data_IF_083704715846
#
_entry.id   IF_083704715846
#
_cell.length_a   1.000
_cell.length_b   1.000
_cell.length_c   1.000
_cell.angle_alpha   90.00
_cell.angle_beta   90.00
_cell.angle_gamma   90.00
#
_symmetry.space_group_name_H-M   'P 1'
#
loop_
_entity.id
_entity.type
_entity.pdbx_description
1 polymer ?
#
# COMPACT_ATOMS: atom_id res chain seq x y z
N UNK A 1 -27.17 3.31 -12.73
CA UNK A 1 -27.72 3.06 -11.40
C UNK A 1 -29.36 3.73 -12.16
N UNK A 2 -29.70 4.60 -13.67
CA UNK A 2 -31.31 4.60 -13.82
C UNK A 2 -31.36 4.04 -15.26
N UNK A 3 -31.07 2.92 -15.22
CA UNK A 3 -31.91 1.92 -16.27
C UNK A 3 -31.29 2.03 -17.78
N UNK A 4 -29.73 2.40 -17.91
CA UNK A 4 -29.09 2.70 -18.74
C UNK A 4 -28.15 1.05 -19.40
N UNK A 5 -28.63 0.08 -18.28
CA UNK A 5 -28.61 -1.73 -18.42
C UNK A 5 -28.88 -1.87 -19.45
N UNK A 6 -28.29 -3.23 -20.47
CA UNK A 6 -28.90 -3.87 -21.04
C UNK A 6 -30.19 -4.34 -20.70
N UNK A 7 -30.41 -4.44 -19.62
CA UNK A 7 -31.99 -5.01 -18.88
C UNK A 7 -32.76 -4.13 -18.51
N UNK A 8 -32.49 -2.57 -18.91
CA UNK A 8 -33.33 -1.49 -18.49
C UNK A 8 -34.10 -1.60 -17.16
N UNK A 9 -32.95 -1.73 -15.87
CA UNK A 9 -33.30 -1.97 -14.83
C UNK A 9 -32.91 -0.77 -13.96
N UNK A 10 -33.61 0.10 -13.33
CA UNK A 10 -33.08 1.13 -12.21
C UNK A 10 -32.38 0.18 -10.95
N UNK A 11 -31.22 -0.01 -10.84
CA UNK A 11 -30.23 -0.80 -9.72
C UNK A 11 -30.69 -0.46 -8.33
N UNK A 12 -30.57 1.35 -8.32
CA UNK A 12 -30.90 2.06 -7.46
C UNK A 12 -29.71 1.89 -6.75
N UNK A 13 -30.03 1.70 -5.21
CA UNK A 13 -29.53 1.29 -4.00
C UNK A 13 -29.72 -0.15 -3.11
N UNK A 14 -30.47 -1.16 -4.61
CA UNK A 14 -31.40 -1.97 -4.17
C UNK A 14 -30.49 -3.19 -3.07
N UNK A 15 -28.93 -3.48 -3.46
CA UNK A 15 -28.67 -4.46 -2.44
C UNK A 15 -27.73 -3.71 -1.24
N UNK A 16 -27.98 -2.45 -0.73
CA UNK A 16 -27.13 -1.46 0.37
C UNK A 16 -28.52 -1.75 1.29
N UNK A 17 -29.45 -2.43 1.37
CA UNK A 17 -30.59 -2.75 2.82
C UNK A 17 -30.37 -3.34 3.69
N UNK A 18 -29.20 -4.63 3.09
CA UNK A 18 -28.53 -5.04 4.45
C UNK A 18 -26.89 -4.54 4.89
N UNK A 19 -26.67 -3.60 5.32
CA UNK A 19 -25.32 -3.20 5.85
C UNK A 19 -24.25 -3.57 6.08
N UNK A 20 -24.44 -4.55 6.66
CA UNK A 20 -23.55 -5.61 7.41
C UNK A 20 -24.03 -7.25 7.62
N UNK A 21 -23.15 -7.90 6.94
CA UNK A 21 -23.73 -9.65 6.37
C UNK A 21 -22.69 -10.22 7.69
N UNK A 22 -23.54 -11.53 8.42
CA UNK A 22 -22.91 -12.39 8.95
C UNK A 22 -21.62 -12.79 8.77
N UNK A 23 -20.63 -13.11 9.07
CA UNK A 23 -19.46 -13.81 8.42
C UNK A 23 -19.31 -15.58 9.11
N UNK A 24 -18.99 -15.43 10.73
CA UNK A 24 -18.42 -16.52 11.14
C UNK A 24 -19.54 -16.86 11.91
N UNK A 25 -20.03 -16.23 13.02
CA UNK A 25 -21.08 -16.11 13.80
C UNK A 25 -22.19 -15.61 13.32
N UNK A 26 -23.33 -16.04 13.97
CA UNK A 26 -24.78 -15.56 13.77
C UNK A 26 -24.73 -14.46 14.74
N UNK A 27 -26.22 -13.45 13.98
CA UNK A 27 -26.25 -12.39 14.61
C UNK A 27 -25.13 -11.18 15.04
N UNK A 28 -25.04 -10.51 16.25
CA UNK A 28 -24.08 -9.27 16.00
C UNK A 28 -22.84 -9.38 16.23
N UNK A 29 -22.55 -10.46 16.62
CA UNK A 29 -20.78 -11.10 16.59
C UNK A 29 -20.56 -11.39 14.95
N UNK A 30 -21.23 -12.22 14.42
CA UNK A 30 -21.12 -12.33 13.05
C UNK A 30 -20.89 -11.08 12.39
N UNK A 31 -21.73 -9.60 12.03
CA UNK A 31 -21.46 -8.81 11.73
C UNK A 31 -20.11 -7.58 11.67
N UNK A 32 -19.91 -8.03 13.35
CA UNK A 32 -18.41 -7.85 13.84
C UNK A 32 -17.32 -8.29 12.94
N UNK A 33 -17.67 -9.55 13.07
CA UNK A 33 -16.12 -10.47 12.33
C UNK A 33 -16.40 -9.91 10.62
N UNK A 34 -17.31 -9.82 9.96
CA UNK A 34 -17.54 -9.47 9.11
C UNK A 34 -16.85 -8.10 8.72
N UNK A 35 -17.11 -6.87 9.39
CA UNK A 35 -16.32 -5.86 9.39
C UNK A 35 -15.08 -5.60 9.54
N UNK A 36 -14.84 -6.38 10.30
CA UNK A 36 -13.04 -6.97 10.35
C UNK A 36 -12.30 -7.66 9.87
N UNK A 37 -12.96 -8.28 8.82
CA UNK A 37 -12.73 -9.28 8.06
C UNK A 37 -12.23 -8.00 6.75
N UNK A 38 -13.36 -7.29 6.75
CA UNK A 38 -13.69 -6.18 5.44
C UNK A 38 -12.38 -5.23 5.62
N UNK A 39 -12.06 -5.15 6.79
CA UNK A 39 -10.71 -3.26 7.27
C UNK A 39 -9.86 -4.42 7.16
N UNK A 40 -9.37 -5.78 7.45
CA UNK A 40 -8.33 -6.26 7.80
C UNK A 40 -8.08 -6.53 5.68
N UNK A 41 -8.62 -6.61 5.34
CA UNK A 41 -8.51 -6.54 3.50
C UNK A 41 -8.60 -5.10 3.05
N UNK A 42 -8.91 -4.73 3.65
CA UNK A 42 -8.73 -2.67 2.91
C UNK A 42 -7.39 -2.45 3.56
N UNK A 43 -7.05 -2.54 4.25
CA UNK A 43 -5.36 -2.92 5.24
C UNK A 43 -4.90 -3.19 3.89
N UNK A 44 -4.58 -4.44 3.45
CA UNK A 44 -3.49 -4.40 1.91
C UNK A 44 -4.23 -3.93 1.05
N UNK A 45 -5.12 -3.34 0.90
CA UNK A 45 -5.47 -2.28 -0.33
C UNK A 45 -4.63 -0.81 -0.24
N UNK A 46 -4.52 -0.59 1.10
CA UNK A 46 -3.63 1.33 1.31
C UNK A 46 -2.77 1.15 1.30
N UNK A 47 -1.79 0.35 0.30
CA UNK A 47 -0.71 0.29 0.15
C UNK A 47 0.10 1.58 -0.79
N UNK A 48 1.09 2.20 -0.45
CA UNK A 48 1.79 2.42 -1.88
C UNK A 48 2.54 4.78 -1.66
N UNK A 49 1.79 4.92 -0.55
CA UNK A 49 1.99 6.14 -0.19
C UNK A 49 3.56 6.15 -0.18
N UNK A 50 4.14 5.23 0.74
CA UNK A 50 5.09 5.10 1.14
C UNK A 50 6.44 5.12 -0.20
N UNK A 51 6.33 4.39 -1.03
CA UNK A 51 6.61 4.53 -2.49
C UNK A 51 6.76 5.69 -3.47
N UNK A 52 6.23 6.68 -3.08
CA UNK A 52 6.33 8.41 -2.89
C UNK A 52 7.12 9.01 -2.63
N UNK A 53 7.33 8.31 -1.15
CA UNK A 53 9.02 8.47 -0.45
C UNK A 53 10.10 8.35 -1.58
N UNK A 54 10.15 7.17 -1.56
CA UNK A 54 11.54 6.77 -2.89
C UNK A 54 12.16 7.22 -3.57
N UNK A 55 11.19 8.02 -4.45
CA UNK A 55 11.13 8.57 -5.64
C UNK A 55 11.56 10.37 -5.36
N UNK A 56 11.77 10.41 -4.09
CA UNK A 56 12.31 11.73 -3.37
C UNK A 56 13.74 11.96 -3.85
N UNK A 57 14.19 11.41 -3.72
CA UNK A 57 15.70 11.10 -4.03
C UNK A 57 16.38 11.17 -5.58
N UNK A 58 15.11 10.62 -6.01
CA UNK A 58 15.46 11.06 -7.83
C UNK A 58 14.71 12.26 -8.93
N UNK A 59 13.86 12.97 -7.24
CA UNK A 59 12.80 14.18 -7.48
C UNK A 59 13.50 15.77 -7.53
N UNK A 60 13.41 16.05 -9.21
CA UNK A 60 14.30 16.98 -9.19
C UNK A 60 13.82 18.55 -7.48
N UNK A 61 12.66 18.68 -7.79
CA UNK A 61 12.51 19.47 -6.34
C UNK A 61 11.70 18.90 -5.21
N UNK A 62 11.80 18.06 -4.08
CA UNK A 62 10.64 17.24 -3.68
C UNK A 62 10.09 17.80 -2.87
N UNK A 63 10.82 19.10 -2.15
CA UNK A 63 10.16 19.78 -1.52
C UNK A 63 8.53 20.61 -1.74
N UNK A 64 8.66 20.74 -3.12
CA UNK A 64 7.77 21.35 -3.75
C UNK A 64 6.44 20.01 -4.42
N UNK A 65 6.79 19.43 -5.31
CA UNK A 65 6.27 18.29 -5.96
C UNK A 65 5.85 17.17 -4.70
N UNK A 66 6.62 16.59 -3.81
CA UNK A 66 6.27 15.43 -2.80
C UNK A 66 4.60 16.21 -2.40
N UNK A 67 4.54 17.12 -1.10
CA UNK A 67 3.22 17.81 -1.08
C UNK A 67 1.99 17.55 -1.56
N UNK A 68 2.20 17.52 -3.05
CA UNK A 68 0.93 17.72 -4.30
C UNK A 68 1.14 16.34 -4.57
N UNK A 69 2.07 15.62 -4.77
CA UNK A 69 2.11 13.90 -5.25
C UNK A 69 0.93 13.12 -4.03
N UNK A 70 1.77 13.32 -2.79
CA UNK A 70 0.80 12.66 -1.98
C UNK A 70 -0.27 13.15 -1.85
N UNK A 71 -1.13 14.22 -1.80
CA UNK A 71 -2.45 14.96 -2.14
C UNK A 71 -2.98 13.97 -2.96
N UNK A 72 -2.55 14.19 -4.00
CA UNK A 72 -3.00 13.26 -5.34
C UNK A 72 -3.19 12.24 -5.17
N UNK A 73 -2.53 11.29 -4.65
CA UNK A 73 -2.56 10.27 -4.50
C UNK A 73 -3.21 9.59 -3.38
N UNK A 74 -3.41 10.57 -2.33
CA UNK A 74 -4.70 10.06 -1.72
C UNK A 74 -6.12 10.39 -1.70
N UNK A 75 -6.17 11.80 -2.67
CA UNK A 75 -7.31 11.24 -3.47
C UNK A 75 -7.72 10.52 -4.79
N UNK A 76 -6.86 9.60 -5.37
CA UNK A 76 -7.46 8.96 -5.85
C UNK A 76 -7.39 7.54 -5.42
N UNK A 77 -6.83 7.25 -4.53
CA UNK A 77 -6.89 6.43 -3.80
C UNK A 77 -8.16 5.92 -3.34
N UNK A 78 -8.51 7.21 -2.61
CA UNK A 78 -9.89 7.48 -2.08
C UNK A 78 -11.37 7.61 -3.23
N UNK A 79 -10.77 8.02 -4.40
CA UNK A 79 -12.04 7.95 -5.41
C UNK A 79 -12.09 6.54 -5.92
N UNK A 80 -11.13 5.58 -6.65
CA UNK A 80 -10.66 4.50 -6.82
C UNK A 80 -11.46 3.38 -6.16
N UNK A 81 -10.91 3.47 -5.01
CA UNK A 81 -11.33 2.48 -4.24
C UNK A 81 -12.64 2.55 -3.84
N UNK A 82 -13.05 3.58 -2.87
CA UNK A 82 -14.50 4.15 -2.76
C UNK A 82 -15.27 4.09 -3.68
N UNK A 83 -15.36 4.69 -4.62
CA UNK A 83 -15.91 4.53 -5.48
C UNK A 83 -15.89 3.07 -6.62
N UNK A 84 -15.02 2.14 -6.54
CA UNK A 84 -15.15 1.27 -7.32
C UNK A 84 -16.06 0.36 -6.41
N UNK A 85 -15.51 0.23 -5.27
CA UNK A 85 -16.39 -0.56 -3.93
C UNK A 85 -17.80 -0.18 -4.15
N UNK A 86 -18.35 0.76 -4.16
CA UNK A 86 -19.72 1.29 -4.32
C UNK A 86 -20.01 1.21 -5.60
N UNK A 87 -19.45 1.11 -6.63
CA UNK A 87 -19.90 0.57 -8.14
C UNK A 87 -20.55 -0.91 -8.48
N UNK A 88 -19.41 -1.56 -7.58
CA UNK A 88 -19.75 -3.13 -7.63
C UNK A 88 -20.75 -3.37 -6.48
N UNK A 89 -20.54 -2.96 -5.32
CA UNK A 89 -21.62 -3.34 -4.46
C UNK A 89 -22.62 -2.62 -4.76
N UNK A 90 -23.33 -1.81 -5.68
CA UNK A 90 -24.70 -1.62 -6.31
C UNK A 90 -24.80 -2.38 -7.23
N UNK A 91 -24.05 -3.04 -8.19
CA UNK A 91 -24.29 -4.07 -9.38
C UNK A 91 -24.43 -5.64 -9.02
N UNK A 92 -23.81 -5.89 -8.09
CA UNK A 92 -23.37 -7.12 -7.67
C UNK A 92 -24.05 -7.69 -6.07
N UNK A 93 -24.70 -8.60 -6.22
CA UNK A 93 -25.52 -9.23 -4.45
C UNK A 93 -24.53 -9.76 -4.13
N UNK A 94 -24.15 -9.19 -2.68
CA UNK A 94 -23.10 -10.14 -1.73
C UNK A 94 -22.94 -11.92 -1.88
N UNK A 95 -24.00 -12.24 -2.06
CA UNK A 95 -24.24 -13.71 -1.86
C UNK A 95 -24.97 -14.09 -3.66
N UNK A 96 -24.08 -13.46 -4.36
CA UNK A 96 -24.47 -14.09 -5.99
C UNK A 96 -23.93 -15.28 -6.23
N UNK A 97 -24.75 -16.68 -6.55
CA UNK A 97 -24.08 -17.83 -6.45
C UNK A 97 -22.84 -17.65 -7.43
N UNK A 98 -22.88 -16.62 -8.30
CA UNK A 98 -21.49 -16.49 -9.64
C UNK A 98 -20.05 -16.11 -8.49
N UNK A 99 -20.06 -14.85 -7.06
CA UNK A 99 -19.37 -14.99 -6.97
C UNK A 99 -19.19 -15.69 -5.31
N UNK A 100 -20.17 -16.71 -4.69
CA UNK A 100 -19.91 -17.60 -3.99
C UNK A 100 -19.71 -18.43 -4.70
N UNK A 101 -19.53 -19.09 -5.33
CA UNK A 101 -18.48 -19.94 -6.14
C UNK A 101 -17.06 -19.52 -6.39
N UNK A 102 -17.17 -18.59 -6.72
CA UNK A 102 -15.72 -18.31 -7.00
C UNK A 102 -15.21 -18.25 -5.34
N UNK A 103 -15.55 -17.73 -4.87
CA UNK A 103 -15.11 -17.47 -3.36
C UNK A 103 -14.87 -19.51 -2.76
N UNK A 104 -15.99 -19.88 -2.85
CA UNK A 104 -15.78 -21.47 -2.52
C UNK A 104 -15.26 -22.81 -3.46
N UNK A 105 -15.42 -22.26 -4.70
CA UNK A 105 -14.68 -22.95 -5.75
C UNK A 105 -13.29 -23.01 -6.09
N UNK A 106 -12.64 -21.83 -5.23
CA UNK A 106 -11.23 -22.18 -5.27
C UNK A 106 -10.93 -21.19 -6.94
N UNK A 107 -11.42 -20.90 -7.54
CA UNK A 107 -11.22 -20.98 -9.24
C UNK A 107 -10.63 -19.90 -9.25
N UNK A 108 -9.31 -20.16 -9.98
CA UNK A 108 -7.90 -19.09 -9.94
C UNK A 108 -8.25 -18.25 -10.53
N UNK A 109 -7.86 -16.85 -10.65
CA UNK A 109 -7.66 -16.07 -11.62
C UNK A 109 -8.81 -14.45 -11.77
N UNK A 110 -8.66 -13.71 -13.06
CA UNK A 110 -9.53 -12.50 -12.34
C UNK A 110 -11.29 -12.84 -13.28
N UNK A 111 -11.46 -14.18 -13.49
CA UNK A 111 -12.52 -14.01 -13.89
C UNK A 111 -13.75 -14.94 -12.61
N UNK A 112 -13.11 -14.42 -11.33
CA UNK A 112 -13.71 -14.81 -10.10
C UNK A 112 -14.21 -12.76 -9.78
N UNK A 113 -13.37 -12.26 -10.16
CA UNK A 113 -13.34 -10.51 -10.04
C UNK A 113 -15.26 -10.83 -9.94
N UNK A 114 -15.36 -9.45 -8.64
CA UNK A 114 -16.70 -8.84 -8.40
C UNK A 114 -17.36 -7.99 -9.50
N UNK A 115 -15.98 -7.43 -10.34
CA UNK A 115 -16.15 -6.88 -11.62
C UNK A 115 -16.67 -7.63 -12.68
N UNK A 116 -16.34 -8.49 -12.96
CA UNK A 116 -16.36 -9.68 -13.81
C UNK A 116 -18.02 -10.31 -13.98
N UNK A 117 -18.25 -10.65 -12.46
CA UNK A 117 -19.50 -10.89 -12.35
C UNK A 117 -20.76 -9.90 -12.27
N UNK A 118 -20.41 -9.05 -12.07
CA UNK A 118 -21.02 -7.87 -12.48
C UNK A 118 -22.18 -7.72 -14.04
N UNK A 119 -20.74 -7.62 -14.75
CA UNK A 119 -21.03 -7.84 -16.24
C UNK A 119 -21.59 -8.82 -16.96
N UNK A 120 -21.26 -10.12 -16.46
CA UNK A 120 -22.07 -11.64 -16.76
C UNK A 120 -23.17 -11.24 -16.59
N UNK A 121 -23.63 -11.11 -15.41
CA UNK A 121 -25.16 -10.61 -15.09
C UNK A 121 -25.65 -9.45 -15.06
N UNK A 122 -25.37 -9.00 -16.03
CA UNK A 122 -25.54 -7.61 -17.02
C UNK A 122 -26.00 -8.18 -18.58
N UNK A 123 -25.05 -9.35 -18.85
CA UNK A 123 -25.41 -9.87 -20.25
C UNK A 123 -24.44 -9.42 -20.80
N UNK A 124 -23.66 -8.74 -20.44
CA UNK A 124 -22.00 -7.79 -21.27
C UNK A 124 -21.39 -9.31 -21.70
N UNK A 125 -21.14 -9.82 -22.97
CA UNK A 125 -19.84 -10.88 -23.38
C UNK A 125 -18.90 -10.24 -23.68
N UNK A 126 -18.63 -9.00 -23.56
CA UNK A 126 -17.17 -8.52 -24.29
C UNK A 126 -16.54 -7.85 -23.52
N UNK A 127 -17.30 -6.78 -22.39
CA UNK A 127 -16.89 -6.41 -21.08
C UNK A 127 -15.60 -6.90 -20.28
N UNK A 128 -16.30 -8.07 -19.84
CA UNK A 128 -15.84 -8.86 -18.60
C UNK A 128 -14.13 -9.25 -19.48
N UNK A 129 -14.30 -9.61 -20.62
CA UNK A 129 -13.14 -10.07 -21.26
C UNK A 129 -11.87 -8.69 -21.41
N UNK A 130 -12.01 -7.58 -21.67
CA UNK A 130 -11.77 -6.32 -21.73
C UNK A 130 -10.81 -5.76 -20.49
N UNK A 131 -11.40 -6.04 -19.04
CA UNK A 131 -11.54 -6.11 -17.92
C UNK A 131 -10.29 -6.75 -17.28
N UNK A 132 -10.57 -7.70 -17.86
CA UNK A 132 -9.31 -9.28 -17.44
C UNK A 132 -8.21 -8.82 -18.14
N UNK A 133 -7.63 -8.31 -19.35
CA UNK A 133 -7.09 -7.64 -19.88
C UNK A 133 -6.23 -6.39 -19.09
N UNK A 134 -7.31 -5.55 -18.81
CA UNK A 134 -6.86 -4.12 -18.20
C UNK A 134 -6.08 -4.89 -16.65
N UNK A 135 -7.07 -5.62 -15.98
CA UNK A 135 -6.67 -6.56 -14.49
C UNK A 135 -4.94 -6.98 -14.91
N UNK A 136 -4.90 -7.79 -15.70
CA UNK A 136 -3.21 -8.11 -16.15
C UNK A 136 -2.26 -7.52 -16.25
N UNK A 137 -2.64 -6.35 -17.49
CA UNK A 137 -1.85 -5.40 -17.45
C UNK A 137 -1.32 -4.33 -16.30
N UNK A 138 -2.39 -4.32 -15.71
CA UNK A 138 -2.42 -3.52 -14.21
C UNK A 138 -1.52 -4.05 -13.10
N UNK A 139 -1.76 -5.53 -13.15
CA UNK A 139 -0.91 -6.58 -12.05
C UNK A 139 0.25 -6.55 -12.64
N UNK A 140 0.55 -6.59 -14.01
CA UNK A 140 2.01 -6.58 -14.43
C UNK A 140 2.87 -5.25 -14.18
N UNK A 141 1.87 -3.96 -14.28
CA UNK A 141 2.52 -2.34 -14.04
C UNK A 141 3.24 -2.16 -12.65
N UNK A 142 2.39 -2.90 -11.68
CA UNK A 142 2.37 -2.75 -10.21
C UNK A 142 3.46 -3.65 -10.06
N UNK A 143 3.69 -5.39 -10.14
CA UNK A 143 5.00 -5.74 -10.03
C UNK A 143 6.31 -4.85 -10.61
N UNK A 144 6.13 -4.29 -11.69
CA UNK A 144 7.20 -3.89 -11.99
C UNK A 144 7.82 -2.61 -11.20
N UNK A 145 6.84 -2.03 -10.72
CA UNK A 145 6.98 -1.14 -9.82
C UNK A 145 7.47 -1.45 -8.52
N UNK A 146 6.94 -2.54 -8.35
CA UNK A 146 7.25 -3.29 -6.52
C UNK A 146 8.81 -3.61 -6.93
N UNK A 147 9.03 -4.37 -7.86
CA UNK A 147 10.46 -4.62 -8.42
C UNK A 147 11.42 -3.51 -8.28
N UNK A 148 11.53 -2.26 -8.77
CA UNK A 148 11.90 -1.25 -9.05
C UNK A 148 12.00 -0.83 -7.62
N UNK A 149 10.97 -0.19 -6.43
CA UNK A 149 11.04 -0.14 -5.02
C UNK A 149 12.10 -0.82 -4.19
N UNK A 150 11.82 -2.33 -4.06
CA UNK A 150 12.36 -3.38 -3.77
C UNK A 150 14.21 -3.50 -4.51
N UNK A 151 14.45 -2.87 -5.21
CA UNK A 151 15.52 -3.12 -5.46
C UNK A 151 16.36 -2.09 -5.44
N UNK A 152 16.14 -0.59 -5.34
CA UNK A 152 16.66 0.69 -4.71
C UNK A 152 16.53 0.69 -3.24
N UNK A 153 15.75 0.20 -2.14
CA UNK A 153 15.86 0.31 -0.72
C UNK A 153 16.91 -0.84 -0.54
N UNK A 154 16.99 -2.15 -1.35
CA UNK A 154 17.83 -3.01 -0.73
C UNK A 154 19.27 -2.37 -1.45
N UNK A 155 19.71 -1.85 -2.18
CA UNK A 155 20.49 -0.90 -2.71
C UNK A 155 21.19 -0.26 -2.03
N UNK A 156 19.99 0.78 -1.47
CA UNK A 156 20.54 2.01 -0.52
C UNK A 156 20.80 1.65 0.37
N UNK A 157 20.25 0.18 1.26
CA UNK A 157 21.20 -0.58 2.40
C UNK A 157 22.20 -1.31 2.63
N UNK A 158 22.54 -1.76 1.21
CA UNK A 158 23.82 -2.16 0.87
C UNK A 158 25.34 -1.03 0.80
N UNK A 159 24.46 0.43 0.45
CA UNK A 159 25.74 1.91 0.36
C UNK A 159 25.79 1.83 1.83
N UNK A 160 25.20 1.91 2.70
CA UNK A 160 25.38 2.01 4.15
C UNK A 160 25.71 1.03 5.01
N UNK A 161 25.81 0.15 4.35
CA UNK A 161 26.59 -1.19 4.96
C UNK A 161 25.68 -2.06 5.69
N UNK A 162 24.48 -1.88 5.48
CA UNK A 162 23.11 -2.77 5.83
C UNK A 162 22.90 -3.69 5.45
N UNK A 163 23.30 -3.84 4.13
CA UNK A 163 23.11 -5.57 3.53
C UNK A 163 24.51 -5.75 3.01
N UNK A 164 24.53 -6.94 2.83
CA UNK A 164 25.82 -7.47 1.78
C UNK A 164 26.37 -6.72 0.67
N UNK A 165 27.74 -6.03 0.34
CA UNK A 165 28.20 -5.29 -0.71
C UNK A 165 27.82 -5.42 -1.72
N UNK A 166 27.43 -6.97 -1.86
CA UNK A 166 27.08 -7.47 -3.64
C UNK A 166 25.88 -6.30 -4.36
N UNK A 167 25.35 -6.11 -3.17
CA UNK A 167 23.91 -5.35 -3.83
C UNK A 167 23.86 -4.12 -3.98
N UNK A 168 25.22 -3.44 -3.61
CA UNK A 168 26.05 -2.33 -4.21
C UNK A 168 26.38 -1.96 -5.74
N UNK A 169 26.60 -3.65 -6.01
CA UNK A 169 27.30 -3.45 -7.55
C UNK A 169 26.05 -3.11 -8.71
N UNK A 170 26.82 -2.14 -9.64
CA UNK A 170 25.48 -1.82 -10.63
C UNK A 170 26.08 -1.75 -11.57
N UNK A 171 25.11 -2.05 -12.80
CA UNK A 171 25.94 -1.90 -14.23
C UNK A 171 26.02 -0.65 -14.86
N UNK A 172 26.56 -0.87 -16.17
CA UNK A 172 26.80 0.37 -16.70
C UNK A 172 25.63 1.33 -16.92
N UNK A 173 24.76 1.03 -16.53
CA UNK A 173 23.54 1.83 -16.83
C UNK A 173 22.82 2.33 -15.32
N UNK A 174 23.50 1.83 -14.48
CA UNK A 174 23.36 2.75 -13.13
C UNK A 174 22.32 1.63 -12.63
N UNK A 175 22.18 0.39 -13.03
CA UNK A 175 21.25 -0.93 -12.61
C UNK A 175 21.46 -1.84 -11.48
N UNK A 176 21.04 -2.18 -10.59
CA UNK A 176 21.46 -2.98 -9.16
C UNK A 176 20.74 -4.27 -9.39
N UNK A 177 21.83 -5.10 -10.31
CA UNK A 177 21.16 -6.19 -11.10
C UNK A 177 20.75 -7.48 -9.82
N UNK A 178 21.87 -7.56 -9.05
CA UNK A 178 22.14 -8.33 -7.52
C UNK A 178 20.36 -8.01 -6.60
N UNK A 179 20.25 -6.80 -6.73
CA UNK A 179 19.44 -6.92 -6.00
C UNK A 179 18.15 -6.90 -6.72
N UNK A 180 17.73 -6.70 -7.67
CA UNK A 180 16.49 -6.92 -8.76
C UNK A 180 16.27 -8.32 -8.56
N UNK A 181 17.85 -9.45 -8.79
CA UNK A 181 17.26 -10.78 -9.08
C UNK A 181 16.62 -11.15 -7.65
N UNK A 182 17.12 -10.89 -6.61
CA UNK A 182 16.57 -11.41 -5.50
C UNK A 182 15.19 -11.27 -5.25
N UNK A 183 14.55 -9.77 -5.87
CA UNK A 183 13.18 -9.17 -5.54
C UNK A 183 12.77 -10.42 -6.51
N UNK A 184 13.25 -10.40 -7.28
CA UNK A 184 12.60 -11.79 -8.64
C UNK A 184 12.48 -13.00 -8.21
N UNK A 185 13.34 -13.57 -7.11
CA UNK A 185 13.13 -14.53 -6.34
C UNK A 185 12.22 -14.82 -5.68
N UNK A 186 11.70 -14.13 -5.08
CA UNK A 186 10.83 -13.56 -4.29
C UNK A 186 8.97 -14.27 -5.15
N UNK A 187 9.09 -13.39 -6.12
CA UNK A 187 8.28 -14.05 -7.17
C UNK A 187 7.93 -15.61 -7.58
N UNK A 188 8.87 -16.31 -7.68
CA UNK A 188 8.84 -17.52 -7.14
C UNK A 188 8.18 -18.05 -6.72
N UNK A 189 7.60 -17.51 -5.17
CA UNK A 189 6.51 -18.16 -4.34
C UNK A 189 5.20 -18.43 -4.80
N UNK A 190 4.90 -17.66 -5.91
CA UNK A 190 3.91 -17.67 -6.86
C UNK A 190 3.76 -19.42 -7.14
N UNK A 191 4.39 -20.06 -7.35
CA UNK A 191 4.95 -21.42 -8.25
C UNK A 191 3.94 -22.44 -6.78
N UNK A 192 4.08 -22.11 -5.69
CA UNK A 192 3.66 -22.98 -4.14
C UNK A 192 2.18 -23.11 -5.42
N UNK A 193 1.21 -22.17 -5.90
CA UNK A 193 0.46 -22.93 -6.24
C UNK A 193 -0.13 -24.07 -6.68
N UNK A 194 1.14 -25.00 -7.39
CA UNK A 194 1.19 -25.69 -8.18
C UNK A 194 0.65 -26.83 -7.66
N UNK A 195 1.53 -26.91 -6.19
CA UNK A 195 0.87 -28.28 -5.21
C UNK A 195 -0.49 -27.98 -4.02
N UNK A 196 -1.25 -26.91 -4.16
CA UNK A 196 -1.65 -25.99 -3.50
C UNK A 196 -3.30 -25.76 -4.22
N UNK A 197 -4.47 -25.72 -3.32
CA UNK A 197 -5.52 -24.67 -3.98
C UNK A 197 -5.16 -22.99 -4.30
N UNK A 198 -5.10 -22.31 -5.54
CA UNK A 198 -4.36 -21.31 -5.92
C UNK A 198 -4.87 -20.24 -4.81
N UNK A 199 -6.19 -20.19 -4.00
CA UNK A 199 -6.86 -19.62 -3.44
C UNK A 199 -6.17 -19.86 -2.27
N UNK A 200 -5.76 -20.60 -1.37
CA UNK A 200 -5.19 -20.52 0.04
C UNK A 200 -3.64 -19.91 -0.12
N UNK A 201 -2.97 -20.31 -1.24
CA UNK A 201 -1.48 -19.44 -1.26
C UNK A 201 -1.71 -18.09 -1.45
N UNK A 202 -2.75 -17.84 -2.20
CA UNK A 202 -2.96 -16.30 -2.51
C UNK A 202 -3.42 -15.17 -1.22
N UNK A 203 -4.25 -16.48 -0.35
CA UNK A 203 -4.26 -15.97 0.56
C UNK A 203 -3.11 -15.63 1.56
N UNK A 204 -2.35 -16.87 1.70
CA UNK A 204 -0.99 -17.26 2.55
C UNK A 204 -0.04 -15.34 2.36
N UNK A 205 -0.41 -15.35 0.79
CA UNK A 205 0.62 -14.14 0.43
C UNK A 205 0.41 -13.26 0.67
N UNK A 206 -0.91 -12.81 0.87
CA UNK A 206 -1.67 -11.55 1.18
C UNK A 206 -1.54 -11.22 2.51
N UNK A 207 -1.88 -12.23 3.35
CA UNK A 207 -1.49 -11.85 5.01
C UNK A 207 -0.01 -11.36 5.22
N UNK A 208 0.77 -11.94 4.63
CA UNK A 208 1.92 -12.24 4.72
C UNK A 208 2.47 -10.72 4.19
N UNK A 209 2.27 -9.94 3.49
CA UNK A 209 2.51 -8.82 2.57
C UNK A 209 1.55 -7.95 3.83
N UNK A 210 0.12 -7.99 3.99
CA UNK A 210 -0.40 -6.89 4.75
C UNK A 210 0.11 -6.64 6.20
N UNK A 211 0.93 -7.96 7.07
CA UNK A 211 1.24 -8.12 8.08
C UNK A 211 2.85 -7.04 8.10
N UNK A 212 3.59 -7.44 7.08
CA UNK A 212 4.72 -6.26 6.87
C UNK A 212 4.55 -4.71 6.39
N UNK A 213 3.63 -4.64 5.45
CA UNK A 213 2.86 -3.38 5.14
C UNK A 213 2.60 -2.92 6.83
N UNK A 214 1.88 -3.37 7.13
CA UNK A 214 1.26 -2.63 8.84
C UNK A 214 2.68 -2.43 9.82
N UNK A 215 3.46 -3.21 9.38
CA UNK A 215 5.21 -3.52 10.06
C UNK A 215 5.67 -2.21 10.08
N UNK A 216 5.80 -1.74 8.44
CA UNK A 216 6.92 -0.77 7.92
C UNK A 216 5.96 0.42 8.35
N UNK A 217 4.54 0.87 8.12
CA UNK A 217 4.17 2.01 8.73
C UNK A 217 4.13 1.85 10.22
N UNK A 218 4.48 1.19 11.04
CA UNK A 218 4.50 0.91 12.27
C UNK A 218 6.08 2.07 12.62
N UNK A 219 6.97 1.24 11.97
CA UNK A 219 8.30 1.50 11.54
C UNK A 219 8.96 3.53 11.28
N UNK A 220 7.50 3.41 10.04
CA UNK A 220 7.84 5.19 9.52
C UNK A 220 7.28 6.23 10.74
N UNK A 221 5.89 5.98 11.10
CA UNK A 221 5.58 6.77 12.19
C UNK A 221 6.47 6.60 13.60
N UNK A 222 7.19 5.67 14.13
CA UNK A 222 8.04 5.83 14.82
C UNK A 222 8.99 6.63 14.49
N UNK A 223 9.74 7.00 13.58
CA UNK A 223 10.87 7.16 12.86
C UNK A 223 10.45 8.77 12.34
N UNK A 224 9.51 9.15 12.33
CA UNK A 224 8.84 10.41 12.29
C UNK A 224 8.57 11.25 13.73
N UNK A 225 8.12 10.02 14.95
CA UNK A 225 7.96 10.78 16.15
C UNK A 225 9.56 11.02 16.66
N UNK A 226 10.51 10.04 16.17
CA UNK A 226 11.67 10.01 16.85
C UNK A 226 12.62 11.66 16.10
N UNK A 227 12.39 11.80 14.89
CA UNK A 227 12.67 12.80 13.96
C UNK A 227 11.57 14.41 14.64
N UNK A 228 10.71 14.55 14.83
CA UNK A 228 10.10 15.38 15.23
C UNK A 228 10.55 15.73 16.14
N UNK A 229 10.93 15.07 17.55
CA UNK A 229 11.59 14.72 18.81
C UNK A 229 13.01 15.70 19.02
N UNK A 230 13.87 15.23 18.02
CA UNK A 230 15.28 15.71 17.57
C UNK A 230 14.93 17.31 16.57
N UNK A 231 14.20 17.65 16.08
CA UNK A 231 14.02 18.88 15.12
C UNK A 231 13.51 19.71 16.55
N UNK A 232 12.59 19.66 17.20
CA UNK A 232 11.90 20.40 18.24
C UNK A 232 12.89 20.41 19.11
N UNK A 233 13.99 19.56 19.57
CA UNK A 233 15.05 20.11 20.31
C UNK A 233 15.86 21.42 19.94
N UNK A 234 16.61 20.50 18.65
CA UNK A 234 17.70 21.32 18.60
C UNK A 234 17.22 22.49 17.63
N UNK A 235 16.25 22.80 16.82
CA UNK A 235 15.07 24.05 15.84
C UNK A 235 14.57 24.84 16.63
N UNK A 236 13.57 23.97 17.31
CA UNK A 236 12.39 24.44 17.83
C UNK A 236 11.49 25.57 16.72
N UNK A 237 11.73 25.20 15.69
CA UNK A 237 10.93 26.50 14.81
C UNK A 237 10.48 25.65 13.89
N UNK A 238 8.85 24.80 13.75
CA UNK A 238 8.42 24.52 13.27
C UNK A 238 8.28 24.95 11.75
N UNK A 239 8.33 26.32 11.35
CA UNK A 239 7.65 27.29 10.28
C UNK A 239 8.55 26.84 9.44
N UNK A 240 9.94 26.62 9.59
CA UNK A 240 11.34 26.21 8.71
C UNK A 240 11.12 25.30 8.22
N UNK A 241 10.24 23.99 8.37
CA UNK A 241 10.13 22.90 7.66
C UNK A 241 9.06 23.31 6.66
N UNK A 242 9.55 22.46 5.13
CA UNK A 242 8.95 22.76 3.74
C UNK A 242 7.32 22.39 3.74
N UNK A 243 6.95 21.12 4.66
CA UNK A 243 5.56 20.72 5.20
C UNK A 243 5.53 20.00 6.35
N UNK A 244 4.24 20.86 6.45
CA UNK A 244 3.73 20.50 7.97
C UNK A 244 2.15 19.34 7.60
N UNK A 245 2.51 18.38 8.27
CA UNK A 245 0.72 17.75 8.34
C UNK A 245 0.01 18.16 9.16
N UNK A 246 -1.34 17.92 8.99
CA UNK A 246 -2.37 18.72 9.63
C UNK A 246 -2.85 17.40 11.43
N UNK A 247 -2.56 17.92 12.60
CA UNK A 247 -3.08 17.15 13.21
C UNK A 247 -2.03 16.33 14.13
N UNK A 248 -0.40 17.10 13.93
CA UNK A 248 0.41 16.24 13.85
C UNK A 248 0.76 16.57 15.29
N UNK A 249 0.71 16.35 16.45
CA UNK A 249 1.47 14.62 16.50
C UNK A 249 0.12 13.50 16.84
N UNK A 250 -0.70 13.67 17.29
CA UNK A 250 -2.04 13.17 17.50
C UNK A 250 -2.58 12.16 16.77
N UNK A 251 -1.90 12.76 15.21
CA UNK A 251 -2.49 11.66 13.97
C UNK A 251 -1.73 10.50 13.76
N UNK A 252 -0.17 10.72 14.14
CA UNK A 252 0.99 9.98 13.86
C UNK A 252 0.45 8.72 15.43
N UNK A 253 0.41 9.88 16.51
CA UNK A 253 -0.32 8.51 17.64
C UNK A 253 -1.16 7.15 17.46
N UNK A 254 -2.39 8.20 17.02
CA UNK A 254 -3.63 7.40 16.49
C UNK A 254 -3.03 6.20 15.75
N UNK A 255 -2.47 6.63 14.34
CA UNK A 255 -2.47 5.98 13.43
C UNK A 255 -0.86 4.82 13.81
N UNK A 256 -0.46 5.08 15.01
CA UNK A 256 0.78 4.05 15.40
C UNK A 256 -0.20 2.78 15.97
N UNK A 257 -0.99 2.96 17.01
CA UNK A 257 -2.33 2.43 17.96
C UNK A 257 -3.33 1.65 17.05
N UNK A 258 -3.52 2.28 15.69
CA UNK A 258 -4.39 1.39 14.90
C UNK A 258 -3.72 -0.03 14.10
N UNK A 259 -2.51 1.17 13.09
CA UNK A 259 -1.71 -0.49 12.51
C UNK A 259 -1.21 -1.27 13.94
N UNK A 260 -0.39 -1.40 15.12
CA UNK A 260 -0.33 -1.87 16.01
C UNK A 260 -1.49 -3.10 16.38
N UNK A 261 -3.11 -2.37 16.62
CA UNK A 261 -4.00 -2.89 17.03
C UNK A 261 -4.09 -3.99 15.79
N UNK A 262 -4.11 -3.80 14.54
CA UNK A 262 -4.43 -4.58 12.99
C UNK A 262 -3.46 -5.72 12.76
N UNK A 263 -2.14 -5.23 13.26
CA UNK A 263 -1.25 -6.17 13.04
C UNK A 263 -2.06 -7.70 13.74
N UNK A 264 -2.42 -7.73 14.92
CA UNK A 264 -2.46 -8.71 16.08
C UNK A 264 -3.96 -9.18 15.16
N UNK A 265 -5.07 -7.95 15.22
CA UNK A 265 -6.47 -8.63 14.78
C UNK A 265 -6.39 -9.43 12.89
N UNK A 266 -5.39 -9.06 12.34
CA UNK A 266 -5.30 -9.33 11.21
C UNK A 266 -5.40 -11.07 10.99
N UNK A 267 -4.37 -11.85 11.68
CA UNK A 267 -4.63 -13.46 11.77
C UNK A 267 -5.62 -13.96 13.11
N UNK A 268 -7.02 -13.22 13.71
CA UNK A 268 -7.77 -13.66 14.42
C UNK A 268 -8.26 -14.74 14.43
N UNK A 269 -8.43 -15.25 13.10
CA UNK A 269 -9.31 -16.12 12.88
C UNK A 269 -9.04 -17.30 12.76
N UNK A 270 -7.58 -17.56 13.39
CA UNK A 270 -6.25 -18.94 13.46
C UNK A 270 -7.14 -19.37 14.81
N UNK A 271 -7.03 -18.68 15.71
CA UNK A 271 -7.73 -18.86 17.32
C UNK A 271 -8.98 -18.98 17.34
N UNK A 272 -10.08 -19.31 16.57
CA UNK A 272 -11.61 -19.47 16.44
C UNK A 272 -11.26 -21.47 16.80
N UNK A 273 -12.67 -21.59 17.32
CA UNK A 273 -12.94 -22.96 17.73
C UNK A 273 -12.75 -23.23 16.34
N UNK A 274 -11.73 -24.48 16.08
CA UNK A 274 -12.07 -25.59 14.95
C UNK A 274 -11.37 -25.09 14.10
N UNK A 275 -10.53 -23.71 14.00
CA UNK A 275 -10.25 -22.65 12.97
C UNK A 275 -8.33 -23.57 12.83
N UNK A 276 -7.74 -23.73 13.76
CA UNK A 276 -6.35 -23.72 13.66
C UNK A 276 -5.58 -24.43 12.72
N UNK A 277 -5.03 -23.87 12.53
CA UNK A 277 -3.97 -24.46 11.24
C UNK A 277 -2.51 -23.62 11.32
N UNK A 278 -1.44 -24.55 11.59
CA UNK A 278 -0.15 -24.25 12.00
C UNK A 278 -0.32 -23.27 10.59
N UNK A 279 -0.29 -23.71 9.39
CA UNK A 279 -0.13 -22.71 8.00
C UNK A 279 -0.72 -21.28 8.04
N UNK A 280 -1.69 -21.44 7.99
CA UNK A 280 -2.27 -20.27 8.63
C UNK A 280 -1.81 -19.42 9.92
N UNK A 281 -1.45 -19.39 10.80
CA UNK A 281 -0.89 -19.18 11.88
C UNK A 281 0.37 -18.27 11.40
N UNK A 282 1.49 -19.14 10.77
CA UNK A 282 2.38 -19.20 10.50
C UNK A 282 2.21 -17.92 9.51
N UNK A 283 1.54 -18.04 8.45
CA UNK A 283 1.69 -17.05 7.26
C UNK A 283 1.20 -15.61 7.74
N UNK A 284 0.25 -15.53 8.99
CA UNK A 284 -0.07 -14.86 9.09
C UNK A 284 0.72 -14.23 10.30
N UNK A 285 1.66 -14.81 11.13
CA UNK A 285 2.13 -14.05 12.09
C UNK A 285 3.88 -13.85 11.89
N UNK A 286 4.21 -14.42 10.86
CA UNK A 286 5.72 -14.89 10.61
C UNK A 286 6.85 -13.57 10.52
N UNK A 287 5.83 -12.75 10.14
CA UNK A 287 6.67 -11.37 9.71
C UNK A 287 6.62 -10.28 10.95
N UNK A 288 6.15 -10.42 12.18
CA UNK A 288 6.30 -10.04 13.18
C UNK A 288 7.57 -10.50 13.59
N UNK A 289 7.62 -12.02 14.07
CA UNK A 289 8.81 -12.47 14.37
C UNK A 289 9.91 -12.59 13.39
N UNK A 290 10.05 -12.29 12.31
CA UNK A 290 11.08 -12.09 11.37
C UNK A 290 11.48 -10.68 11.61
N UNK A 291 10.76 -9.67 11.28
CA UNK A 291 11.16 -8.36 11.88
C UNK A 291 11.66 -8.20 12.95
N UNK A 292 11.25 -8.69 14.62
CA UNK A 292 11.61 -8.71 15.92
C UNK A 292 13.09 -9.05 15.88
N UNK A 293 13.16 -10.55 14.63
CA UNK A 293 14.43 -10.78 15.12
C UNK A 293 15.82 -10.65 14.16
N UNK A 294 15.22 -9.75 13.29
CA UNK A 294 16.36 -8.93 12.33
C UNK A 294 16.28 -7.98 13.05
N UNK A 295 15.40 -7.13 13.80
CA UNK A 295 16.03 -5.99 14.94
C UNK A 295 16.55 -6.71 15.62
N UNK A 296 16.75 -7.87 16.96
CA UNK A 296 16.97 -7.69 17.71
C UNK A 296 18.77 -8.41 17.36
N UNK A 297 18.96 -9.01 15.87
CA UNK A 297 19.85 -9.90 15.45
C UNK A 297 20.80 -8.67 15.05
N UNK A 298 20.16 -6.89 14.67
CA UNK A 298 20.99 -6.31 14.13
C UNK A 298 22.07 -5.14 15.09
N UNK A 299 20.47 -5.27 16.25
CA UNK A 299 21.30 -4.83 17.99
C UNK A 299 22.14 -5.40 18.23
N UNK A 300 22.05 -6.98 18.22
CA UNK A 300 23.04 -7.44 19.09
C UNK A 300 24.55 -7.54 18.32
N UNK A 301 24.24 -7.62 16.92
CA UNK A 301 25.38 -7.95 15.91
C UNK A 301 26.64 -6.36 15.68
N UNK A 302 25.80 -5.27 15.71
CA UNK A 302 26.33 -3.80 15.23
C UNK A 302 26.33 -2.87 16.58
N UNK A 303 26.13 -3.88 17.82
CA UNK A 303 25.90 -3.02 19.43
C UNK A 303 25.59 -1.50 18.98
N UNK A 304 24.16 -1.28 18.55
CA UNK A 304 23.64 -0.26 18.05
C UNK A 304 23.09 0.74 19.43
N UNK A 305 23.57 1.94 19.94
CA UNK A 305 22.52 2.56 20.93
C UNK A 305 21.45 3.81 19.89
N UNK A 306 20.27 3.60 21.31
CA UNK A 306 19.56 4.66 20.90
C UNK A 306 20.35 5.89 20.71
N UNK A 307 19.93 6.79 19.02
CA UNK A 307 20.65 8.56 19.46
C UNK A 307 19.46 8.74 20.28
N UNK A 308 20.51 9.86 20.79
CA UNK A 308 19.71 10.81 22.14
C UNK A 308 19.01 12.41 20.63
N UNK A 309 18.03 12.92 20.95
CA UNK A 309 17.12 13.33 20.12
C UNK A 309 18.50 14.96 19.70
N UNK A 310 19.03 15.34 21.04
CA UNK A 310 20.18 16.45 20.64
C UNK A 310 21.15 15.87 19.88
N UNK A 311 21.60 14.69 19.84
CA UNK A 311 22.66 14.12 18.54
C UNK A 311 22.19 13.77 17.59
N UNK A 312 21.11 13.65 17.27
CA UNK A 312 20.51 13.56 15.53
C UNK A 312 21.00 14.17 14.81
N UNK A 313 21.66 13.71 13.42
CA UNK A 313 22.08 14.81 12.19
C UNK A 313 20.62 14.92 12.04
N UNK A 314 20.55 16.01 11.90
CA UNK A 314 19.13 16.70 10.76
C UNK A 314 19.93 17.89 9.88
N UNK A 315 21.38 17.75 9.81
CA UNK A 315 22.04 18.95 9.06
C UNK A 315 22.62 18.45 8.04
N UNK A 316 23.34 17.35 8.00
CA UNK A 316 23.93 16.89 7.08
C UNK A 316 23.31 16.52 5.65
N UNK A 317 23.82 17.58 5.00
CA UNK A 317 23.18 17.14 3.04
C UNK A 317 22.27 18.79 3.02
N UNK A 318 21.72 19.15 4.02
CA UNK A 318 20.92 20.33 4.09
C UNK A 318 21.23 21.34 3.17
N UNK A 319 22.45 21.79 3.79
CA UNK A 319 23.37 23.23 2.31
C UNK A 319 23.03 22.34 1.06
N UNK A 320 22.93 21.13 0.76
CA UNK A 320 23.20 21.56 -0.38
C UNK A 320 22.12 21.67 -1.71
N UNK A 321 21.00 21.12 -0.74
CA UNK A 321 19.20 20.85 -1.18
C UNK A 321 19.09 22.20 -1.16
N UNK A 322 19.10 22.76 -0.21
CA UNK A 322 18.89 24.16 0.33
C UNK A 322 19.60 25.03 -0.93
N UNK A 323 20.83 24.85 -1.72
CA UNK A 323 21.37 25.86 -2.85
C UNK A 323 21.26 24.89 -3.95
N UNK A 324 20.97 23.81 -4.03
CA UNK A 324 19.76 23.21 -5.77
C UNK A 324 18.53 23.79 -5.45
N UNK A 325 17.61 23.98 -4.96
CA UNK A 325 16.26 24.73 -4.27
C UNK A 325 16.40 26.40 -4.61
N UNK A 326 17.65 26.91 -4.64
CA UNK A 326 17.59 28.46 -4.71
C UNK A 326 17.98 28.77 -6.08
N UNK A 327 18.97 28.01 -6.43
CA UNK A 327 18.63 27.79 -7.87
C UNK A 327 17.52 27.44 -9.01
N UNK A 328 17.07 26.69 -8.39
CA UNK A 328 15.86 25.97 -8.99
C UNK A 328 14.74 27.26 -8.95
N UNK A 329 14.84 27.96 -7.89
CA UNK A 329 13.60 28.85 -7.54
C UNK A 329 13.74 30.31 -8.58
N UNK A 330 14.97 30.16 -9.14
CA UNK A 330 15.44 31.65 -9.60
C UNK A 330 15.18 30.98 -10.95
N UNK A 331 15.34 29.56 -11.63
CA UNK A 331 14.54 29.37 -12.77
C UNK A 331 13.43 29.94 -13.22
N UNK A 332 12.60 29.27 -12.19
CA UNK A 332 11.01 29.59 -12.11
C UNK A 332 10.76 30.97 -12.07
N UNK A 333 11.41 31.92 -11.22
CA UNK A 333 11.30 33.65 -11.39
C UNK A 333 11.40 33.90 -12.73
N UNK A 334 12.42 33.31 -13.21
CA UNK A 334 12.57 33.74 -15.16
C UNK A 334 11.69 33.03 -15.88
N UNK A 335 10.85 32.08 -15.91
CA UNK A 335 10.34 30.84 -16.91
C UNK A 335 8.63 31.77 -16.70
N UNK A 336 7.85 31.95 -17.62
CA UNK A 336 6.52 32.73 -17.85
C UNK A 336 5.81 31.30 -17.45
N UNK A 337 5.19 32.22 -16.53
CA UNK A 337 4.12 30.84 -16.12
C UNK A 337 2.24 30.39 -17.13
N UNK A 338 2.21 29.64 -17.42
CA UNK A 338 1.39 29.32 -18.15
C UNK A 338 0.43 29.36 -17.70
N UNK A 339 -0.84 29.65 -17.66
CA UNK A 339 -1.86 29.86 -17.55
C UNK A 339 -2.89 28.36 -17.59
N UNK A 340 -2.88 27.39 -16.33
CA UNK A 340 -3.69 26.48 -16.71
C UNK A 340 -5.41 26.64 -16.75
N UNK A 341 -6.04 25.95 -17.41
CA UNK A 341 -7.34 26.23 -17.57
C UNK A 341 -8.42 25.38 -16.73
N UNK A 342 -9.11 25.98 -16.36
CA UNK A 342 -10.13 24.54 -15.13
C UNK A 342 -10.31 23.29 -15.52
N UNK A 343 -10.29 22.69 -16.98
CA UNK A 343 -10.68 21.47 -17.34
C UNK A 343 -8.86 20.87 -17.16
N UNK A 344 -8.04 21.86 -17.15
CA UNK A 344 -6.43 20.90 -17.31
C UNK A 344 -6.45 21.02 -15.90
N UNK A 345 -7.11 21.54 -14.97
CA UNK A 345 -6.28 21.41 -13.30
C UNK A 345 -7.12 20.24 -13.07
N UNK A 346 -8.28 19.71 -13.59
CA UNK A 346 -9.02 18.31 -13.41
C UNK A 346 -8.14 17.05 -13.80
N UNK A 347 -7.71 17.35 -14.88
CA UNK A 347 -7.26 16.13 -15.88
C UNK A 347 -5.32 16.43 -14.79
N UNK A 348 -4.91 17.60 -14.43
CA UNK A 348 -3.71 17.02 -13.26
C UNK A 348 -4.49 16.60 -12.21
N UNK A 349 -5.04 16.96 -12.08
CA UNK A 349 -5.40 15.99 -9.97
C UNK A 349 -5.92 14.52 -10.66
N UNK A 350 -6.45 13.99 -11.72
CA UNK A 350 -6.97 12.67 -12.03
C UNK A 350 -5.41 12.55 -12.91
N UNK A 351 -4.65 12.81 -13.72
CA UNK A 351 -3.95 12.26 -14.53
C UNK A 351 -2.60 12.62 -14.92
N UNK A 352 -2.12 13.64 -14.12
CA UNK A 352 -0.70 14.08 -13.99
C UNK A 352 0.35 12.51 -13.00
N UNK A 353 1.34 12.42 -14.11
CA UNK A 353 2.23 11.50 -13.75
C UNK A 353 3.36 12.56 -13.34
#
# INVERSE_FOLDING_TARGET
MVGGNPKHDAYGFRYWSTPMVEYIHTGDLGRFQGFIASLTKFCFLIAGPEYVSQIAGETINPRKVLPSAYKQVAIRLTIFFVGGALGVGICCYYNDPLLVEAINGGAPGAGASAYTVAMKNLGINVLPHIVNVLLVTSSFSAGNSYTYCSSRALYGMALEGKAFKIFAYCNKDGVPIFAILVSLCWGCLAYLQLGKQASVVLDWIVNLVTASQLINFMVILTTFLFFRKAYDVQVGDRSKLPFKGWGQPYVSYYAFFMTFCMVWVQGYTVFLPGNWSVESFLFSYLMIFIDIGLYIFWKVYKRTSFVKPEDADITTGLAEVEAHERYLAAIEATTPKKKHRWWEKIGYLLFST
#
